data_IF_629616528595
#
_entry.id   IF_629616528595
#
_cell.length_a   1.000
_cell.length_b   1.000
_cell.length_c   1.000
_cell.angle_alpha   90.00
_cell.angle_beta   90.00
_cell.angle_gamma   90.00
#
_symmetry.space_group_name_H-M   'P 1'
#
loop_
_entity.id
_entity.type
_entity.pdbx_description
1 polymer ?
#
# COMPACT_ATOMS: atom_id res chain seq x y z
N UNK A 1 -9.30 21.48 -3.26
CA UNK A 1 -10.04 20.44 -3.46
C UNK A 1 -8.37 19.42 -4.06
N UNK A 2 -8.09 18.52 -2.94
CA UNK A 2 -6.77 17.70 -3.50
C UNK A 2 -7.60 16.97 -4.84
N UNK A 3 -7.37 17.14 -5.92
CA UNK A 3 -7.42 16.19 -7.04
C UNK A 3 -6.11 14.89 -7.10
N UNK A 4 -6.01 14.31 -6.22
CA UNK A 4 -5.36 13.30 -6.09
C UNK A 4 -6.51 12.00 -6.37
N UNK A 5 -6.67 11.94 -7.95
CA UNK A 5 -7.02 10.53 -8.50
C UNK A 5 -5.76 9.99 -8.67
N UNK A 6 -5.86 8.79 -7.82
CA UNK A 6 -5.32 7.76 -7.40
C UNK A 6 -4.73 7.28 -9.32
N UNK A 7 -3.69 7.04 -9.60
CA UNK A 7 -3.87 6.85 -11.34
C UNK A 7 -4.19 5.47 -11.60
N UNK A 8 -4.75 5.68 -12.81
CA UNK A 8 -5.49 4.32 -13.54
C UNK A 8 -4.99 3.71 -13.80
N UNK A 9 -3.45 3.29 -13.42
CA UNK A 9 -2.08 2.46 -13.09
C UNK A 9 -2.18 1.68 -12.35
N UNK A 10 -2.08 2.89 -11.40
CA UNK A 10 -2.25 1.81 -10.09
C UNK A 10 -3.55 1.19 -9.97
N UNK A 11 -4.69 1.78 -9.58
CA UNK A 11 -5.55 1.07 -9.75
C UNK A 11 -5.90 -0.23 -10.49
N UNK A 12 -5.52 0.00 -11.78
CA UNK A 12 -5.13 -1.21 -12.15
C UNK A 12 -4.16 -2.63 -11.85
N UNK A 13 -2.66 -2.00 -11.06
CA UNK A 13 -1.97 -3.23 -10.20
C UNK A 13 -2.81 -3.54 -9.37
N UNK A 14 -3.47 -2.61 -8.49
CA UNK A 14 -4.15 -3.07 -7.17
C UNK A 14 -5.27 -3.94 -7.56
N UNK A 15 -5.93 -3.72 -8.46
CA UNK A 15 -7.36 -5.11 -9.38
C UNK A 15 -6.51 -6.57 -9.54
N UNK A 16 -5.15 -6.62 -10.75
CA UNK A 16 -4.54 -7.66 -11.10
C UNK A 16 -3.54 -8.12 -9.62
N UNK A 17 -3.30 -7.47 -8.47
CA UNK A 17 -3.12 -8.06 -6.79
C UNK A 17 -4.09 -8.68 -6.43
N UNK A 18 -5.22 -8.30 -6.42
CA UNK A 18 -6.66 -9.03 -5.84
C UNK A 18 -6.81 -10.15 -6.78
N UNK A 19 -6.28 -10.27 -8.29
CA UNK A 19 -7.19 -11.24 -8.85
C UNK A 19 -5.55 -12.51 -8.50
N UNK A 20 -4.64 -12.16 -8.56
CA UNK A 20 -3.25 -12.94 -8.04
C UNK A 20 -3.34 -13.63 -6.77
N UNK A 21 -4.24 -12.85 -5.79
CA UNK A 21 -4.10 -13.08 -4.13
C UNK A 21 -4.61 -14.56 -4.19
N UNK A 22 -5.40 -15.15 -4.74
CA UNK A 22 -5.96 -16.40 -4.75
C UNK A 22 -5.19 -17.73 -4.29
N UNK A 23 -4.19 -17.67 -4.69
CA UNK A 23 -2.96 -18.62 -4.41
C UNK A 23 -2.25 -17.96 -3.33
N UNK A 24 -1.96 -17.27 -3.08
CA UNK A 24 -1.30 -16.55 -1.50
C UNK A 24 -2.22 -16.35 -0.16
N UNK A 25 -2.56 -17.22 0.69
CA UNK A 25 -2.87 -16.62 1.98
C UNK A 25 -2.32 -15.81 2.85
N UNK A 26 -0.87 -15.19 2.78
CA UNK A 26 -0.87 -14.24 3.39
C UNK A 26 -1.53 -12.48 2.76
N UNK A 27 -1.43 -13.20 1.34
CA UNK A 27 -1.69 -11.73 0.46
C UNK A 27 -3.48 -11.66 0.74
N UNK A 28 -3.92 -12.59 0.89
CA UNK A 28 -5.52 -12.53 1.13
C UNK A 28 -6.03 -12.00 2.86
N UNK A 29 -5.04 -12.19 3.36
CA UNK A 29 -5.26 -11.87 4.83
C UNK A 29 -4.54 -10.40 4.39
N UNK A 30 -3.78 -9.82 4.09
CA UNK A 30 -3.11 -8.18 3.80
C UNK A 30 -4.53 -7.67 3.23
N UNK A 31 -5.01 -8.12 1.58
CA UNK A 31 -5.85 -7.45 1.53
C UNK A 31 -7.38 -7.36 2.68
N UNK A 32 -7.47 -8.30 2.82
CA UNK A 32 -8.69 -8.20 4.08
C UNK A 32 -8.51 -7.27 4.90
N UNK A 33 -7.31 -6.71 5.45
CA UNK A 33 -6.85 -5.57 6.30
C UNK A 33 -7.17 -4.41 5.77
N UNK A 34 -6.77 -4.49 4.34
CA UNK A 34 -6.85 -3.18 3.29
C UNK A 34 -8.21 -2.84 3.33
N UNK A 35 -9.04 -3.55 3.34
CA UNK A 35 -10.79 -3.65 3.33
C UNK A 35 -11.33 -2.71 4.51
N UNK A 36 -10.87 -3.44 5.07
CA UNK A 36 -10.89 -3.12 7.24
C UNK A 36 -10.89 -1.67 7.46
N UNK A 37 -9.73 -1.85 6.70
CA UNK A 37 -8.89 -0.45 7.38
C UNK A 37 -9.61 0.37 6.56
N UNK A 38 -10.08 1.02 5.52
CA UNK A 38 -10.54 1.57 4.38
C UNK A 38 -11.95 1.88 4.95
N UNK A 39 -12.54 1.25 5.33
CA UNK A 39 -13.98 1.18 6.05
C UNK A 39 -13.97 1.82 7.15
N UNK A 40 -12.86 1.59 8.04
CA UNK A 40 -12.77 2.02 9.17
C UNK A 40 -12.09 3.54 9.12
N UNK A 41 -11.63 3.76 8.41
CA UNK A 41 -11.08 5.15 7.93
C UNK A 41 -11.83 6.12 6.66
N UNK A 42 -12.98 5.68 6.54
CA UNK A 42 -14.08 6.11 5.28
C UNK A 42 -13.67 6.77 4.17
N UNK A 43 -12.30 6.00 3.29
CA UNK A 43 -11.77 5.94 2.54
C UNK A 43 -11.79 4.74 1.37
N UNK A 44 -11.96 5.07 0.13
CA UNK A 44 -11.60 3.96 -0.62
C UNK A 44 -10.59 2.84 0.04
N UNK A 45 -10.70 1.84 -0.75
CA UNK A 45 -9.63 0.49 -0.81
C UNK A 45 -8.46 1.58 -1.42
N UNK A 46 -8.11 1.78 -2.60
CA UNK A 46 -7.32 1.78 -3.47
C UNK A 46 -7.08 3.10 -2.77
N UNK A 47 -7.18 4.14 -1.98
CA UNK A 47 -6.47 4.93 -1.16
C UNK A 47 -5.63 4.67 0.01
N UNK A 48 -6.53 3.48 0.98
CA UNK A 48 -5.73 2.52 1.82
C UNK A 48 -4.44 1.56 1.47
N UNK A 49 -4.65 1.30 0.29
CA UNK A 49 -3.61 0.45 -0.44
C UNK A 49 -2.70 1.28 -0.63
N UNK A 50 -2.55 2.60 -1.15
CA UNK A 50 -1.85 3.94 -1.69
C UNK A 50 -0.88 4.03 -0.10
N UNK A 51 -1.65 4.65 0.69
CA UNK A 51 -1.33 4.89 1.98
C UNK A 51 -0.31 4.30 2.83
N UNK A 52 -0.50 2.56 2.56
CA UNK A 52 0.32 1.80 2.80
C UNK A 52 1.42 1.15 2.29
N UNK A 53 1.32 1.96 1.03
CA UNK A 53 2.69 1.50 0.43
C UNK A 53 3.42 2.68 0.75
N UNK A 54 3.29 3.76 0.51
CA UNK A 54 3.48 4.95 1.30
C UNK A 54 4.33 5.09 2.08
N UNK A 55 3.78 4.47 3.24
CA UNK A 55 4.03 3.91 4.68
C UNK A 55 5.43 3.14 4.41
N UNK A 56 4.90 2.14 4.22
CA UNK A 56 6.55 1.35 3.83
C UNK A 56 7.66 1.90 2.96
N UNK A 57 7.30 2.66 2.33
CA UNK A 57 8.69 3.50 1.14
C UNK A 57 9.30 4.08 2.31
N UNK A 58 8.46 5.13 2.96
CA UNK A 58 9.08 6.21 3.66
C UNK A 58 10.01 5.22 5.12
N UNK A 59 9.32 4.27 5.56
CA UNK A 59 10.19 3.49 6.55
C UNK A 59 11.47 2.99 5.94
N UNK A 60 11.36 2.20 4.78
CA UNK A 60 12.19 1.70 3.95
C UNK A 60 13.51 2.83 3.73
N UNK A 61 13.15 4.22 3.48
CA UNK A 61 14.27 5.07 2.57
C UNK A 61 14.85 5.71 3.94
N UNK A 62 14.21 5.52 5.56
CA UNK A 62 14.78 5.81 6.98
C UNK A 62 15.49 4.53 7.01
N UNK A 63 15.17 3.70 7.10
CA UNK A 63 16.07 2.15 7.25
C UNK A 63 17.66 2.60 6.34
N UNK A 64 17.23 2.85 5.08
CA UNK A 64 18.81 2.90 4.37
C UNK A 64 19.27 4.12 4.69
N UNK A 65 18.58 5.28 5.26
CA UNK A 65 19.31 6.36 5.16
C UNK A 65 20.42 5.98 6.77
N UNK A 66 19.75 5.45 7.32
CA UNK A 66 20.20 5.26 8.90
C UNK A 66 21.51 4.10 8.86
N UNK A 67 21.17 3.27 7.98
CA UNK A 67 22.47 2.05 7.60
C UNK A 67 23.92 3.01 6.81
N UNK A 68 23.46 3.71 6.48
CA UNK A 68 24.78 4.93 5.13
C UNK A 68 25.10 5.86 6.11
N UNK A 69 24.64 6.10 7.64
CA UNK A 69 25.12 7.09 7.96
C UNK A 69 26.16 6.16 9.29
N UNK A 70 25.72 4.85 9.87
CA UNK A 70 26.58 3.69 10.22
C UNK A 70 27.59 3.37 9.61
N UNK A 71 27.91 3.07 8.58
CA UNK A 71 28.89 3.10 7.36
C UNK A 71 29.79 3.62 7.01
N UNK A 72 29.76 4.96 7.08
CA UNK A 72 30.89 6.40 7.09
C UNK A 72 31.15 6.69 7.92
#
# INVERSE_FOLDING_TARGET
>A
MHDDRLDDQFIRLVDELVVSAGKDPDLVRGLKWIDMQSRKNGISFYEMAFMVLKKHEAENRARQWLKNKESN
#
